data_IF_186818382034
#
_entry.id   IF_186818382034
#
_cell.length_a   1.000
_cell.length_b   1.000
_cell.length_c   1.000
_cell.angle_alpha   90.00
_cell.angle_beta   90.00
_cell.angle_gamma   90.00
#
_symmetry.space_group_name_H-M   'P 1'
#
loop_
_entity.id
_entity.type
_entity.pdbx_description
1 polymer ?
#
# COMPACT_ATOMS: atom_id res chain seq x y z
N UNK A 1 -10.36 -2.99 -9.08
CA UNK A 1 -9.31 -3.27 -9.67
C UNK A 1 -8.30 -2.69 -10.58
N UNK A 2 -7.48 -1.58 -10.33
CA UNK A 2 -6.77 -1.12 -11.68
C UNK A 2 -5.85 -2.17 -12.57
N UNK A 3 -4.95 -2.68 -11.59
CA UNK A 3 -4.21 -3.81 -12.05
C UNK A 3 -4.71 -4.60 -12.67
N UNK A 4 -4.52 -5.03 -13.94
CA UNK A 4 -5.22 -6.06 -15.03
C UNK A 4 -4.11 -6.43 -16.05
N UNK A 5 -3.21 -6.50 -16.01
CA UNK A 5 -2.15 -6.60 -16.59
C UNK A 5 -1.13 -7.74 -16.28
N UNK A 6 -0.64 -8.45 -17.44
CA UNK A 6 -0.38 -9.59 -17.21
C UNK A 6 0.91 -9.82 -16.51
N UNK A 7 1.21 -10.01 -15.52
CA UNK A 7 2.41 -10.27 -14.28
C UNK A 7 2.25 -11.39 -12.86
N UNK A 8 3.03 -11.01 -12.34
CA UNK A 8 3.62 -11.47 -11.29
C UNK A 8 2.77 -10.20 -10.01
N UNK A 9 2.62 -10.57 -8.74
CA UNK A 9 2.55 -10.34 -7.53
C UNK A 9 3.24 -10.89 -6.30
N UNK A 10 4.05 -9.82 -6.24
CA UNK A 10 5.70 -9.74 -5.51
C UNK A 10 5.24 -9.37 -3.74
N UNK A 11 5.24 -10.21 -2.54
CA UNK A 11 5.16 -9.98 -1.39
C UNK A 11 6.51 -10.42 -0.70
N UNK A 12 7.57 -9.73 -0.16
CA UNK A 12 8.39 -9.39 0.25
C UNK A 12 8.21 -9.92 1.68
N UNK A 13 8.04 -11.23 2.69
CA UNK A 13 7.53 -11.29 4.31
C UNK A 13 8.35 -11.68 5.14
N UNK A 14 8.67 -10.93 6.29
CA UNK A 14 9.33 -11.08 7.48
C UNK A 14 8.71 -11.65 8.38
N UNK A 15 8.66 -12.86 8.69
CA UNK A 15 8.04 -13.67 9.99
C UNK A 15 8.94 -14.32 11.29
N UNK A 16 8.78 -13.58 12.20
CA UNK A 16 9.53 -14.00 13.40
C UNK A 16 9.09 -14.76 14.93
N UNK A 17 9.22 -15.36 15.53
CA UNK A 17 8.39 -16.14 16.45
C UNK A 17 8.95 -14.92 17.78
N UNK A 18 10.24 -15.37 18.24
CA UNK A 18 10.85 -14.54 19.26
C UNK A 18 11.11 -13.02 19.12
N UNK A 19 10.58 -11.71 20.43
CA UNK A 19 11.18 -10.85 19.75
C UNK A 19 12.06 -10.16 19.50
N UNK A 20 13.31 -10.98 19.91
CA UNK A 20 14.58 -10.59 19.53
C UNK A 20 15.13 -10.35 18.06
N UNK A 21 14.51 -11.02 17.18
CA UNK A 21 14.64 -11.50 16.05
C UNK A 21 14.02 -10.02 15.01
N UNK A 22 12.76 -9.35 15.95
CA UNK A 22 12.11 -8.23 15.03
C UNK A 22 13.04 -7.60 14.01
N UNK A 23 13.92 -6.78 14.26
CA UNK A 23 14.90 -5.93 13.80
C UNK A 23 15.31 -6.25 12.76
N UNK A 24 15.87 -7.37 13.53
CA UNK A 24 17.29 -7.91 11.92
C UNK A 24 15.88 -8.65 10.87
N UNK A 25 14.47 -8.82 11.22
CA UNK A 25 13.44 -9.36 9.99
C UNK A 25 13.30 -8.71 9.30
N UNK A 26 12.79 -7.37 10.18
CA UNK A 26 12.49 -6.15 9.38
C UNK A 26 13.07 -5.73 7.96
N UNK A 27 14.58 -5.35 8.81
CA UNK A 27 15.25 -4.98 8.08
C UNK A 27 16.01 -5.77 6.96
N UNK A 28 16.24 -7.14 7.14
CA UNK A 28 16.03 -8.08 5.79
C UNK A 28 14.74 -7.76 4.56
N UNK A 29 13.28 -8.01 5.46
CA UNK A 29 12.83 -7.56 4.18
C UNK A 29 12.73 -6.26 3.81
N UNK A 30 12.96 -5.24 4.48
CA UNK A 30 13.11 -4.19 3.96
C UNK A 30 13.99 -3.82 2.90
N UNK A 31 15.46 -4.32 3.22
CA UNK A 31 16.78 -4.29 2.36
C UNK A 31 16.13 -5.31 1.12
N UNK A 32 15.19 -6.33 1.31
CA UNK A 32 14.46 -6.99 -0.18
C UNK A 32 14.07 -6.74 -0.96
N UNK A 33 13.06 -5.91 -0.04
CA UNK A 33 12.12 -4.88 -0.96
C UNK A 33 13.03 -3.91 -1.85
N UNK A 34 13.88 -2.85 -1.05
CA UNK A 34 14.78 -2.10 -2.37
C UNK A 34 15.20 -2.66 -3.37
N UNK A 35 15.86 -3.58 -3.26
CA UNK A 35 16.55 -4.64 -4.38
C UNK A 35 15.57 -4.68 -5.04
N UNK A 36 14.14 -5.12 -4.96
CA UNK A 36 13.53 -5.34 -6.01
C UNK A 36 12.56 -4.35 -6.51
N UNK A 37 12.39 -3.36 -6.13
CA UNK A 37 11.90 -2.02 -6.58
C UNK A 37 12.07 -1.48 -7.63
N UNK A 38 13.29 -1.78 -8.62
CA UNK A 38 13.85 -1.44 -10.09
C UNK A 38 13.07 -2.61 -10.60
N UNK A 39 12.28 -3.41 -10.25
CA UNK A 39 11.81 -4.34 -11.28
C UNK A 39 10.24 -4.26 -11.21
N UNK A 40 9.79 -3.40 -10.31
CA UNK A 40 8.37 -3.36 -9.84
C UNK A 40 7.91 -2.37 -10.86
N UNK A 41 6.50 -2.63 -11.15
CA UNK A 41 5.04 -1.52 -11.74
C UNK A 41 5.13 -0.23 -10.84
N UNK A 42 4.59 0.39 -11.27
CA UNK A 42 3.93 1.87 -10.19
C UNK A 42 2.89 1.44 -9.68
N UNK A 43 2.48 0.39 -9.56
CA UNK A 43 1.19 0.04 -9.07
C UNK A 43 1.19 -1.02 -7.81
N UNK A 44 0.60 -0.91 -7.20
CA UNK A 44 0.34 -1.53 -5.91
C UNK A 44 -0.81 -2.31 -5.30
N UNK A 45 -0.36 -3.35 -4.85
CA UNK A 45 -2.10 -4.07 -4.05
C UNK A 45 -2.08 -3.42 -2.76
N UNK A 46 -3.35 -3.37 -2.39
CA UNK A 46 -3.71 -2.27 -1.32
C UNK A 46 -3.52 -2.63 -0.33
N UNK A 47 -3.95 -4.46 0.02
CA UNK A 47 -3.85 -4.94 1.26
C UNK A 47 -2.28 -5.28 1.47
N UNK A 48 -1.37 -5.32 0.84
CA UNK A 48 0.00 -5.27 1.37
C UNK A 48 1.01 -4.23 1.83
N UNK A 49 -0.50 -3.13 1.57
CA UNK A 49 0.60 -0.88 2.02
C UNK A 49 0.59 -1.28 3.54
N UNK A 50 1.76 -0.80 4.46
CA UNK A 50 2.06 -0.70 5.69
C UNK A 50 1.74 0.67 5.74
N UNK A 51 1.86 1.16 6.90
CA UNK A 51 1.71 2.22 8.03
C UNK A 51 2.87 3.38 7.42
N UNK A 52 3.89 2.68 7.25
CA UNK A 52 5.14 3.68 6.88
C UNK A 52 5.28 4.14 5.55
N UNK A 53 4.05 3.82 4.21
CA UNK A 53 3.82 4.88 3.72
C UNK A 53 3.39 6.10 3.79
N UNK A 54 3.59 6.86 2.54
CA UNK A 54 3.00 8.54 2.57
C UNK A 54 1.51 7.87 1.92
N UNK A 55 0.56 7.93 2.53
CA UNK A 55 -0.87 8.12 2.75
C UNK A 55 -1.55 8.07 1.09
N UNK A 56 -0.91 8.79 0.53
CA UNK A 56 -1.32 9.78 -0.77
C UNK A 56 -0.68 9.15 -2.15
N UNK A 57 0.74 8.99 -1.49
CA UNK A 57 1.20 8.33 -2.70
C UNK A 57 0.63 7.04 -2.97
N UNK A 58 0.28 6.16 -1.85
CA UNK A 58 -0.09 4.54 -1.81
C UNK A 58 -1.49 4.90 -2.07
N UNK A 59 -2.54 5.66 -1.85
CA UNK A 59 -3.64 5.71 -2.17
C UNK A 59 -3.61 5.55 -3.85
N UNK A 60 -2.99 6.47 -4.72
CA UNK A 60 -2.50 6.49 -5.75
C UNK A 60 -1.86 4.97 -6.20
N UNK A 61 -1.24 4.99 -6.00
CA UNK A 61 -0.48 3.06 -6.33
C UNK A 61 -1.48 2.31 -6.11
N UNK A 62 -2.36 2.28 -4.90
CA UNK A 62 -3.46 1.16 -5.12
C UNK A 62 -4.33 1.32 -5.91
N UNK A 63 -5.04 2.78 -5.85
CA UNK A 63 -6.34 2.82 -6.79
C UNK A 63 -6.36 3.21 -8.49
N UNK A 64 -4.95 4.15 -8.79
CA UNK A 64 -4.77 4.46 -10.07
C UNK A 64 -5.86 5.47 -10.46
N UNK A 65 -6.89 5.28 -11.80
CA UNK A 65 -7.36 6.26 -12.49
C UNK A 65 -8.94 6.22 -11.56
N UNK A 66 -9.12 5.04 -10.81
CA UNK A 66 -10.14 4.94 -9.74
C UNK A 66 -10.29 6.00 -8.71
N UNK A 67 -9.18 6.59 -8.16
CA UNK A 67 -8.79 7.55 -7.14
C UNK A 67 -9.62 8.78 -7.23
N UNK A 68 -10.10 9.31 -8.51
CA UNK A 68 -10.82 10.15 -8.76
C UNK A 68 -12.27 9.98 -7.96
N UNK A 69 -12.78 8.79 -8.53
CA UNK A 69 -14.18 8.35 -8.21
C UNK A 69 -14.27 8.07 -7.22
N UNK A 70 -13.31 7.49 -6.64
CA UNK A 70 -13.03 7.18 -5.08
C UNK A 70 -13.50 8.31 -4.00
N UNK A 71 -12.49 9.61 -4.11
CA UNK A 71 -12.65 10.39 -3.60
C UNK A 71 -14.13 11.52 -3.14
N UNK A 72 -14.71 10.97 -4.45
CA UNK A 72 -16.35 11.62 -4.63
C UNK A 72 -17.30 11.17 -3.64
N UNK A 73 -17.16 9.91 -4.05
CA UNK A 73 -17.71 8.35 -3.42
C UNK A 73 -17.49 9.03 -1.78
N UNK A 74 -15.87 9.10 -1.02
CA UNK A 74 -15.63 9.12 0.32
C UNK A 74 -16.45 10.62 0.58
N UNK A 75 -16.32 11.65 -0.44
CA UNK A 75 -17.03 12.40 -0.07
C UNK A 75 -18.38 13.07 0.25
N UNK A 76 -19.16 11.96 -0.52
CA UNK A 76 -20.51 11.70 -0.01
C UNK A 76 -20.84 10.64 0.96
N UNK A 77 -20.06 10.17 1.25
CA UNK A 77 -20.61 8.81 2.01
C UNK A 77 -19.74 9.00 3.66
N UNK A 78 -18.64 9.50 3.27
CA UNK A 78 -17.73 10.05 4.86
C UNK A 78 -16.76 11.39 5.03
N UNK A 79 -17.52 12.31 4.55
CA UNK A 79 -17.26 13.55 4.60
C UNK A 79 -16.31 14.23 5.43
N UNK A 80 -16.62 13.74 6.83
CA UNK A 80 -15.64 14.06 8.09
C UNK A 80 -14.32 12.84 8.09
N UNK A 81 -14.05 12.09 7.29
CA UNK A 81 -13.11 11.32 7.23
C UNK A 81 -13.69 10.66 7.93
N UNK A 82 -13.88 10.11 8.85
CA UNK A 82 -14.29 9.16 10.26
C UNK A 82 -13.39 7.47 9.91
N UNK A 83 -13.72 7.13 8.58
CA UNK A 83 -12.54 5.98 8.51
C UNK A 83 -11.68 6.14 7.45
N UNK A 84 -10.33 6.34 8.14
CA UNK A 84 -9.43 6.74 7.80
C UNK A 84 -7.71 5.51 8.29
N UNK A 85 -8.29 4.79 8.62
CA UNK A 85 -6.58 4.06 9.51
C UNK A 85 -6.17 3.27 8.07
N UNK A 86 -6.94 2.98 7.07
CA UNK A 86 -6.72 1.92 6.05
C UNK A 86 -6.50 2.52 4.47
N UNK A 87 -5.26 2.25 3.73
CA UNK A 87 -5.10 3.24 2.53
C UNK A 87 -5.95 4.16 2.65
N UNK A 88 -5.48 5.87 2.79
CA UNK A 88 -6.57 6.82 3.47
C UNK A 88 -6.91 7.29 1.31
N UNK A 89 -8.23 7.66 1.83
CA UNK A 89 -8.51 8.31 0.68
C UNK A 89 -9.23 9.44 1.29
N UNK A 90 -8.14 10.76 0.89
CA UNK A 90 -8.98 12.58 1.67
C UNK A 90 -9.98 12.53 0.55
N UNK A 91 -11.28 12.99 1.25
CA UNK A 91 -11.94 13.86 0.70
C UNK A 91 -11.54 14.82 -0.19
N UNK A 92 -12.19 15.19 -0.98
CA UNK A 92 -11.78 16.13 -2.42
C UNK A 92 -11.34 17.64 -1.45
#
# INVERSE_FOLDING_TARGET
FVLRDIGFNTLVLGQWMDKASADRTTGWARASFDVLKSFAGKRRYANYLGADEDAGAAALAAYGQNLARLRQLKTRYDPNNIFHHNVNIPPA
#
